data_IF_714791753924
#
_entry.id   IF_714791753924
#
_cell.length_a   1.000
_cell.length_b   1.000
_cell.length_c   1.000
_cell.angle_alpha   90.00
_cell.angle_beta   90.00
_cell.angle_gamma   90.00
#
_symmetry.space_group_name_H-M   'P 1'
#
loop_
_entity.id
_entity.type
_entity.pdbx_description
1 polymer ?
#
# COMPACT_ATOMS: atom_id res chain seq x y z
N UNK A 1 0.88 10.98 -36.28
CA UNK A 1 0.96 10.46 -34.49
C UNK A 1 0.97 9.39 -33.68
N UNK A 2 1.89 8.88 -32.95
CA UNK A 2 1.82 7.96 -32.60
C UNK A 2 0.97 7.85 -31.01
N UNK A 3 -0.28 7.40 -31.34
CA UNK A 3 -1.10 7.55 -29.44
C UNK A 3 -0.37 7.38 -28.51
N UNK A 4 -0.04 8.58 -27.51
CA UNK A 4 0.65 7.90 -26.11
C UNK A 4 -0.57 7.03 -25.38
N UNK A 5 -0.54 6.29 -25.39
CA UNK A 5 -0.77 5.20 -24.40
C UNK A 5 -0.41 5.45 -22.83
N UNK A 6 -1.61 5.33 -21.70
CA UNK A 6 -0.98 5.12 -20.50
C UNK A 6 -1.58 4.12 -19.58
N UNK A 7 -1.04 3.44 -18.89
CA UNK A 7 -1.16 2.70 -17.85
C UNK A 7 -0.55 2.73 -16.62
N UNK A 8 -1.04 1.81 -15.53
CA UNK A 8 -0.52 2.02 -14.17
C UNK A 8 0.04 1.41 -13.94
N UNK A 9 1.58 1.80 -13.01
CA UNK A 9 2.77 0.76 -12.75
C UNK A 9 2.02 0.12 -11.40
N UNK A 10 2.23 -1.61 -11.83
CA UNK A 10 1.49 -2.65 -10.72
C UNK A 10 2.37 -3.24 -9.95
N UNK A 11 4.15 -3.10 -10.66
CA UNK A 11 4.93 -3.74 -9.99
C UNK A 11 6.34 -2.85 -10.45
N UNK A 12 7.08 -3.10 -9.14
CA UNK A 12 8.44 -2.19 -9.69
C UNK A 12 9.76 -3.47 -9.03
N UNK A 13 10.45 -3.77 -9.72
CA UNK A 13 11.20 -4.68 -9.67
C UNK A 13 12.70 -3.80 -9.92
N UNK A 14 13.42 -2.86 -9.65
CA UNK A 14 14.24 -2.04 -9.91
C UNK A 14 14.34 -1.43 -11.10
N UNK A 15 14.67 -2.20 -12.08
CA UNK A 15 14.77 -1.15 -13.78
C UNK A 15 13.78 -2.08 -14.27
N UNK A 16 13.44 -3.16 -14.10
CA UNK A 16 11.72 -3.83 -14.27
C UNK A 16 10.53 -3.49 -13.83
N UNK A 17 9.45 -3.04 -14.79
CA UNK A 17 8.12 -2.69 -14.49
C UNK A 17 6.84 -3.38 -14.95
N UNK A 18 5.88 -3.73 -14.27
CA UNK A 18 5.18 -4.30 -14.24
C UNK A 18 3.75 -3.53 -14.92
N UNK A 19 3.41 -2.97 -15.98
CA UNK A 19 2.31 -2.47 -16.35
C UNK A 19 0.78 -2.74 -16.43
N UNK A 20 -0.47 -2.03 -15.98
CA UNK A 20 -1.82 -2.53 -16.46
C UNK A 20 -2.51 -1.58 -17.07
N UNK A 21 -2.98 -2.00 -17.87
CA UNK A 21 -4.27 -1.24 -18.25
C UNK A 21 -5.64 -0.89 -17.67
N UNK A 22 -5.51 -0.56 -16.67
CA UNK A 22 -7.15 -0.74 -15.21
C UNK A 22 -8.21 -0.19 -16.44
N UNK A 23 -9.36 -0.63 -16.20
CA UNK A 23 -9.59 -1.79 -14.85
C UNK A 23 -9.37 -2.83 -15.26
N UNK A 24 -9.14 -3.38 -16.42
CA UNK A 24 -9.09 -4.66 -17.48
C UNK A 24 -8.24 -5.50 -17.13
N UNK A 25 -6.49 -4.89 -16.07
CA UNK A 25 -5.90 -5.98 -15.41
C UNK A 25 -5.30 -6.74 -16.63
N UNK A 26 -4.71 -6.35 -17.37
CA UNK A 26 -4.16 -6.79 -18.50
C UNK A 26 -2.56 -6.41 -18.42
N UNK A 27 -1.52 -7.22 -17.54
CA UNK A 27 -0.20 -6.81 -17.19
C UNK A 27 0.89 -7.31 -18.51
N UNK A 28 1.67 -6.31 -18.40
CA UNK A 28 2.78 -6.31 -19.21
C UNK A 28 3.82 -5.62 -19.11
N UNK A 29 5.44 -6.22 -19.48
CA UNK A 29 6.26 -5.59 -18.76
C UNK A 29 6.66 -4.47 -19.45
N UNK A 30 7.42 -3.62 -19.04
CA UNK A 30 8.17 -2.46 -19.13
C UNK A 30 9.60 -2.26 -18.88
N UNK A 31 9.95 -0.91 -19.34
CA UNK A 31 10.95 -0.42 -18.96
C UNK A 31 11.27 1.18 -19.13
N UNK A 32 12.54 1.54 -18.19
CA UNK A 32 12.31 3.04 -18.31
C UNK A 32 13.13 3.44 -19.21
N UNK A 33 12.73 4.65 -19.86
CA UNK A 33 13.76 5.06 -20.82
C UNK A 33 14.47 6.25 -19.81
N UNK A 34 15.91 5.89 -20.56
CA UNK A 34 16.84 6.28 -20.12
C UNK A 34 17.37 7.41 -19.14
N UNK A 35 16.48 8.72 -20.08
CA UNK A 35 16.54 10.25 -20.21
C UNK A 35 15.90 10.17 -18.51
N UNK A 36 14.97 9.54 -17.74
CA UNK A 36 13.76 9.65 -16.54
C UNK A 36 14.70 9.23 -15.67
N UNK A 37 15.81 7.93 -15.86
CA UNK A 37 16.57 7.92 -14.71
C UNK A 37 17.32 8.65 -14.56
N UNK A 38 18.43 9.71 -15.22
CA UNK A 38 18.42 10.89 -15.48
C UNK A 38 18.09 11.91 -14.48
N UNK A 39 16.89 12.09 -14.57
CA UNK A 39 16.28 13.38 -14.17
C UNK A 39 15.29 13.30 -12.65
N UNK A 40 16.05 11.74 -11.94
CA UNK A 40 14.99 11.38 -10.58
C UNK A 40 15.82 12.17 -9.20
N UNK A 41 16.42 13.69 -9.54
CA UNK A 41 17.08 14.48 -8.83
C UNK A 41 16.76 14.06 -6.99
N UNK A 42 16.07 13.55 -6.01
CA UNK A 42 15.99 13.28 -4.89
C UNK A 42 15.79 12.27 -4.34
N UNK A 43 15.01 11.24 -5.24
CA UNK A 43 14.19 10.36 -5.06
C UNK A 43 14.83 8.65 -5.77
N UNK A 44 14.76 7.98 -5.32
CA UNK A 44 15.40 6.75 -5.09
C UNK A 44 15.17 6.03 -6.84
N UNK A 45 13.83 6.23 -7.09
CA UNK A 45 13.29 5.23 -7.72
C UNK A 45 11.85 6.54 -8.09
N UNK A 46 12.14 6.93 -9.67
CA UNK A 46 11.47 7.88 -10.21
C UNK A 46 9.95 7.36 -10.72
N UNK A 47 9.43 5.86 -10.81
CA UNK A 47 8.76 5.25 -11.02
C UNK A 47 7.99 4.31 -9.26
N UNK A 48 6.88 4.47 -9.29
CA UNK A 48 6.62 3.90 -8.13
C UNK A 48 5.03 3.04 -8.34
N UNK A 49 5.26 2.08 -7.73
CA UNK A 49 3.45 1.23 -7.84
C UNK A 49 2.29 2.53 -7.09
N UNK A 50 1.75 1.96 -8.48
CA UNK A 50 0.21 3.12 -8.43
C UNK A 50 0.53 4.41 -9.13
N UNK A 51 1.90 4.77 -9.47
CA UNK A 51 1.74 6.14 -10.78
C UNK A 51 1.16 5.70 -12.46
N UNK A 52 0.77 6.42 -12.48
CA UNK A 52 0.16 6.73 -14.15
C UNK A 52 1.16 6.99 -15.04
N UNK A 53 1.53 6.51 -15.49
CA UNK A 53 2.53 6.42 -16.52
C UNK A 53 2.08 6.57 -18.09
N UNK A 54 3.19 7.41 -19.12
CA UNK A 54 2.60 7.25 -20.75
C UNK A 54 3.55 6.49 -20.98
N UNK A 55 3.12 5.42 -22.24
CA UNK A 55 4.20 4.53 -22.39
C UNK A 55 4.50 4.45 -24.32
N UNK A 56 5.02 4.13 -24.75
CA UNK A 56 5.25 3.54 -26.40
C UNK A 56 5.44 2.33 -26.16
N UNK A 57 4.99 1.32 -27.34
CA UNK A 57 5.43 -0.42 -27.59
C UNK A 57 6.96 -0.18 -28.15
N UNK A 58 7.57 -0.88 -27.73
CA UNK A 58 8.93 -1.11 -27.68
C UNK A 58 9.14 -2.32 -28.88
N UNK A 59 9.80 -2.64 -29.01
CA UNK A 59 10.57 -3.69 -30.19
C UNK A 59 10.23 -4.56 -28.77
N UNK A 60 10.18 -6.39 -29.47
CA UNK A 60 9.97 -8.00 -28.46
C UNK A 60 9.20 -7.70 -27.31
N UNK A 61 8.20 -6.67 -27.99
CA UNK A 61 6.33 -6.83 -26.77
C UNK A 61 6.81 -6.05 -25.47
N UNK A 62 7.88 -5.22 -25.35
CA UNK A 62 8.17 -5.15 -24.33
C UNK A 62 7.68 -2.68 -23.80
N UNK A 63 6.89 -2.53 -23.26
CA UNK A 63 6.50 -1.32 -23.11
C UNK A 63 7.78 -0.31 -22.94
N UNK A 64 8.29 0.71 -23.34
CA UNK A 64 9.13 2.04 -22.82
C UNK A 64 8.37 3.21 -22.40
N UNK A 65 8.63 2.99 -21.10
CA UNK A 65 7.85 4.39 -19.92
C UNK A 65 8.63 5.44 -20.33
N UNK A 66 7.52 6.54 -20.97
CA UNK A 66 8.41 7.91 -21.30
C UNK A 66 7.90 9.03 -20.35
N UNK A 67 7.01 9.16 -19.57
CA UNK A 67 6.92 10.23 -18.59
C UNK A 67 5.85 9.62 -17.38
N UNK A 68 6.02 10.20 -16.66
CA UNK A 68 5.44 9.76 -15.01
C UNK A 68 3.70 10.76 -15.23
N UNK A 69 2.74 10.73 -14.90
CA UNK A 69 1.76 12.08 -14.67
C UNK A 69 1.88 12.49 -13.65
N UNK A 70 1.54 13.65 -13.05
CA UNK A 70 1.12 14.34 -11.98
C UNK A 70 0.52 13.38 -10.88
N UNK A 71 1.09 12.96 -9.69
CA UNK A 71 0.50 12.34 -8.62
C UNK A 71 -0.47 13.08 -8.15
N UNK A 72 -1.56 12.34 -7.83
CA UNK A 72 -2.72 13.11 -6.82
C UNK A 72 -2.06 13.14 -5.32
N UNK A 73 -1.55 11.89 -5.02
CA UNK A 73 -1.26 11.84 -3.43
C UNK A 73 0.39 10.86 -3.59
N UNK A 74 1.17 10.13 -2.44
CA UNK A 74 2.00 9.45 -2.58
C UNK A 74 2.29 9.05 -1.01
N UNK A 75 3.00 7.94 -0.93
CA UNK A 75 3.74 7.54 0.59
C UNK A 75 5.11 7.80 0.48
N UNK A 76 5.68 7.88 1.10
CA UNK A 76 7.52 7.96 1.13
C UNK A 76 7.89 7.40 2.15
N UNK A 77 8.96 6.38 1.93
CA UNK A 77 9.54 5.93 3.03
C UNK A 77 10.99 6.83 3.03
N UNK A 78 11.23 7.24 4.10
CA UNK A 78 12.71 8.05 4.57
C UNK A 78 14.12 7.11 4.67
N UNK A 79 15.11 7.23 4.28
CA UNK A 79 16.25 6.17 4.64
C UNK A 79 16.74 6.50 6.25
N UNK A 80 16.82 5.39 6.67
CA UNK A 80 17.73 5.77 7.85
C UNK A 80 18.62 6.14 8.06
N UNK A 81 19.61 5.85 6.76
CA UNK A 81 20.90 6.52 6.48
C UNK A 81 20.68 7.67 5.66
N UNK A 82 21.74 8.56 6.73
CA UNK A 82 22.35 9.94 6.17
C UNK A 82 21.98 10.47 4.48
N UNK A 83 21.66 9.66 3.72
CA UNK A 83 20.74 9.97 2.31
C UNK A 83 20.03 10.67 2.12
N UNK A 84 19.76 12.11 2.39
CA UNK A 84 18.64 12.83 1.95
C UNK A 84 17.46 11.95 1.14
N UNK A 85 17.63 11.04 0.99
CA UNK A 85 16.64 10.42 -0.70
C UNK A 85 15.29 10.04 0.27
N UNK A 86 14.53 9.87 -0.40
CA UNK A 86 13.05 9.50 -0.32
C UNK A 86 12.68 8.50 -1.12
N UNK A 87 12.20 7.09 -1.00
CA UNK A 87 11.23 6.49 -1.61
C UNK A 87 10.07 6.68 -1.85
N UNK A 88 9.87 6.20 -2.88
CA UNK A 88 7.95 6.38 -3.01
C UNK A 88 7.66 5.26 -2.68
N UNK A 89 7.26 4.94 -1.80
CA UNK A 89 6.14 2.80 -1.61
C UNK A 89 4.93 3.09 -2.87
N UNK A 90 4.01 4.58 -2.45
CA UNK A 90 2.92 3.98 -3.18
C UNK A 90 2.66 5.47 -3.88
N UNK A 91 1.69 5.11 -4.85
CA UNK A 91 1.41 6.57 -5.39
C UNK A 91 0.00 6.41 -6.35
N UNK A 92 -1.12 7.71 -6.02
CA UNK A 92 -2.16 7.56 -6.68
C UNK A 92 -3.23 6.99 -5.32
N UNK A 93 -3.26 6.74 -4.36
CA UNK A 93 -3.60 5.88 -3.53
C UNK A 93 -5.20 6.39 -2.91
N UNK A 94 -6.40 5.87 -3.13
CA UNK A 94 -7.80 6.27 -2.83
C UNK A 94 -7.84 5.97 -1.22
N UNK A 95 -7.28 5.00 -0.43
CA UNK A 95 -7.39 4.42 1.03
C UNK A 95 -5.98 3.72 0.91
N UNK A 96 -6.07 4.45 2.58
CA UNK A 96 -5.09 3.70 3.74
C UNK A 96 -5.81 2.81 4.25
N UNK A 97 -5.35 1.54 4.59
CA UNK A 97 -5.88 0.76 5.88
C UNK A 97 -4.63 0.54 6.57
N UNK A 98 -4.43 0.80 7.93
CA UNK A 98 -3.76 1.03 8.79
C UNK A 98 -4.14 -0.35 9.72
N UNK A 99 -3.35 -1.85 9.25
CA UNK A 99 -3.57 -2.99 10.32
C UNK A 99 -2.81 -2.60 11.76
N UNK A 100 -3.94 -2.91 12.11
CA UNK A 100 -3.07 -3.49 13.95
C UNK A 100 -3.87 -4.45 14.86
N UNK A 101 -3.35 -4.47 16.06
CA UNK A 101 -3.97 -5.51 16.72
C UNK A 101 -3.55 -5.05 17.94
N UNK A 102 -4.88 -5.40 19.12
CA UNK A 102 -4.68 -4.59 20.51
C UNK A 102 -3.47 -4.77 20.99
N UNK A 103 -2.82 -6.45 21.04
CA UNK A 103 -2.04 -7.43 21.95
C UNK A 103 -1.49 -8.68 21.13
N UNK A 104 -1.53 -8.56 20.25
CA UNK A 104 -1.02 -9.77 19.24
C UNK A 104 -0.29 -9.40 17.53
N UNK A 105 0.74 -8.75 17.64
CA UNK A 105 1.58 -7.65 18.79
C UNK A 105 0.87 -7.00 19.34
N UNK A 106 1.11 -6.44 20.50
CA UNK A 106 0.49 -4.89 21.50
C UNK A 106 0.82 -4.00 20.19
N UNK A 107 -0.32 -3.09 20.08
CA UNK A 107 -0.72 -1.85 18.94
C UNK A 107 0.93 -0.63 19.72
N UNK A 108 1.45 -0.37 18.89
CA UNK A 108 2.27 0.88 19.25
C UNK A 108 1.63 2.34 18.84
N UNK A 109 0.81 2.79 19.91
CA UNK A 109 0.00 3.84 19.19
C UNK A 109 0.96 5.41 18.88
N UNK A 110 1.74 5.44 19.38
CA UNK A 110 2.86 6.92 18.79
C UNK A 110 3.43 5.59 17.36
N UNK A 111 3.12 4.91 16.89
CA UNK A 111 3.96 4.48 15.81
C UNK A 111 2.47 4.32 14.74
N UNK A 112 0.78 3.76 15.24
CA UNK A 112 -0.29 4.48 14.47
C UNK A 112 -0.47 6.14 14.44
N UNK A 113 -0.05 6.70 15.13
CA UNK A 113 -0.17 7.88 15.14
C UNK A 113 0.21 8.42 14.20
N UNK A 114 1.74 8.57 14.17
CA UNK A 114 2.57 9.09 13.06
C UNK A 114 2.13 8.62 11.62
N UNK A 115 1.72 7.37 11.55
CA UNK A 115 1.55 6.93 10.23
C UNK A 115 0.36 8.24 9.79
N UNK A 116 -0.63 7.74 10.94
CA UNK A 116 -2.22 8.59 10.47
C UNK A 116 -1.94 10.24 10.27
N UNK A 117 -1.15 10.74 10.90
CA UNK A 117 -0.55 12.36 10.68
C UNK A 117 -0.02 12.18 9.34
N UNK A 118 1.04 10.95 8.84
CA UNK A 118 1.54 11.21 7.52
C UNK A 118 0.47 11.36 6.28
N UNK A 119 -0.44 9.89 6.79
CA UNK A 119 -1.63 10.41 5.49
C UNK A 119 -2.29 11.45 6.13
N UNK A 120 -2.51 12.20 6.30
CA UNK A 120 -3.34 13.43 6.63
C UNK A 120 -2.17 14.45 5.69
N UNK A 121 -1.04 14.25 5.58
CA UNK A 121 0.01 15.34 5.53
C UNK A 121 -0.21 15.52 3.43
N UNK A 122 -0.29 14.02 3.55
CA UNK A 122 0.23 13.63 2.12
C UNK A 122 -1.41 13.49 1.20
N UNK A 123 -2.86 13.89 2.11
CA UNK A 123 -3.50 13.73 1.35
C UNK A 123 -4.39 12.34 1.24
N UNK A 124 -4.12 11.46 1.68
CA UNK A 124 -4.71 10.01 1.70
C UNK A 124 -5.71 9.54 3.20
N UNK A 125 -6.70 9.61 2.91
CA UNK A 125 -8.09 9.34 3.57
C UNK A 125 -7.58 7.84 4.51
N UNK A 126 -7.70 7.68 6.02
CA UNK A 126 -6.75 6.90 6.33
C UNK A 126 -8.14 5.77 7.33
N UNK A 127 -7.97 4.95 7.02
CA UNK A 127 -8.92 3.95 8.02
C UNK A 127 -7.99 3.02 8.71
N UNK A 128 -8.37 2.48 10.07
CA UNK A 128 -7.87 1.61 11.19
C UNK A 128 -8.69 0.45 11.04
N UNK A 129 -7.84 -0.72 10.40
CA UNK A 129 -8.38 -2.20 10.65
C UNK A 129 -8.11 -2.85 11.94
N UNK A 130 -8.73 -3.05 12.77
CA UNK A 130 -8.54 -3.56 14.45
C UNK A 130 -8.75 -5.03 13.82
N UNK A 131 -7.47 -5.95 13.68
CA UNK A 131 -7.55 -7.27 13.17
C UNK A 131 -7.61 -7.92 14.73
N UNK A 132 -7.84 -9.78 14.47
CA UNK A 132 -7.77 -10.52 15.35
C UNK A 132 -8.61 -10.28 16.48
N UNK A 133 -10.05 -9.39 16.26
CA UNK A 133 -10.48 -9.19 17.43
C UNK A 133 -11.26 -10.16 18.00
N UNK A 134 -11.42 -11.65 17.56
CA UNK A 134 -11.66 -12.82 18.10
C UNK A 134 -10.65 -13.94 19.38
N UNK A 135 -9.33 -13.16 19.22
CA UNK A 135 -8.60 -13.24 20.17
C UNK A 135 -8.31 -12.21 21.89
N UNK A 136 -8.89 -11.65 21.94
CA UNK A 136 -9.19 -10.59 23.04
C UNK A 136 -10.37 -9.71 23.23
N UNK A 137 -11.53 -10.12 22.09
CA UNK A 137 -13.18 -9.46 22.53
C UNK A 137 -13.27 -9.91 23.69
N UNK A 138 -13.25 -11.36 24.28
CA UNK A 138 -14.18 -11.62 24.99
C UNK A 138 -13.30 -11.56 26.81
N UNK A 139 -12.77 -11.00 26.52
CA UNK A 139 -11.74 -10.97 28.11
C UNK A 139 -11.33 -9.26 27.81
N UNK A 140 -11.64 -8.66 26.98
CA UNK A 140 -11.07 -7.32 27.26
C UNK A 140 -11.98 -6.19 25.99
N UNK A 141 -13.04 -6.48 26.38
CA UNK A 141 -14.18 -5.50 25.45
C UNK A 141 -14.26 -3.79 25.62
N UNK A 142 -13.74 -3.60 26.63
CA UNK A 142 -13.67 -2.28 26.94
C UNK A 142 -12.34 -1.55 26.40
N UNK A 143 -11.33 -2.68 26.25
CA UNK A 143 -10.26 -2.12 25.76
C UNK A 143 -10.13 -1.47 23.73
N UNK A 144 -11.51 -2.87 23.30
CA UNK A 144 -11.68 -2.15 22.15
C UNK A 144 -12.53 -1.05 21.86
N UNK A 145 -13.63 -0.61 22.74
CA UNK A 145 -14.53 0.02 22.65
C UNK A 145 -13.57 1.88 22.99
N UNK A 146 -12.76 1.49 24.53
CA UNK A 146 -11.76 3.02 24.37
C UNK A 146 -10.76 2.62 22.59
N UNK A 147 -10.19 1.68 22.21
CA UNK A 147 -9.79 2.61 21.27
C UNK A 147 -10.08 2.40 19.83
N UNK A 148 -11.63 2.36 20.06
CA UNK A 148 -12.20 2.80 18.76
C UNK A 148 -13.00 4.59 19.33
N UNK A 149 -13.32 4.33 20.32
CA UNK A 149 -13.70 5.66 20.68
C UNK A 149 -12.25 7.22 20.67
N UNK A 150 -11.68 6.79 21.06
CA UNK A 150 -10.15 7.52 20.72
C UNK A 150 -10.12 7.62 19.42
N UNK A 151 -9.92 6.72 18.35
CA UNK A 151 -9.60 7.43 17.32
C UNK A 151 -10.84 7.60 16.24
N UNK A 152 -12.03 7.00 16.15
CA UNK A 152 -13.23 7.65 15.65
C UNK A 152 -13.25 9.47 16.25
N UNK A 153 -13.33 9.19 17.67
CA UNK A 153 -13.20 10.94 18.00
C UNK A 153 -12.78 11.74 17.08
N UNK A 154 -11.44 11.40 16.78
CA UNK A 154 -10.47 11.95 16.01
C UNK A 154 -10.32 11.69 14.74
N UNK A 155 -12.11 11.63 14.33
CA UNK A 155 -12.33 11.32 12.84
C UNK A 155 -11.56 10.43 12.00
N UNK A 156 -11.02 8.98 12.92
CA UNK A 156 -10.60 7.84 11.62
C UNK A 156 -11.50 7.07 12.18
N UNK A 157 -12.24 6.26 11.13
CA UNK A 157 -12.94 5.02 11.20
C UNK A 157 -12.41 3.85 11.83
N UNK A 158 -12.98 2.79 12.40
CA UNK A 158 -12.36 1.99 13.18
C UNK A 158 -13.50 0.38 12.65
N UNK A 159 -12.71 -0.14 11.79
CA UNK A 159 -13.36 -1.31 11.58
C UNK A 159 -12.53 -2.57 11.79
N UNK A 160 -13.46 -3.24 13.26
CA UNK A 160 -13.10 -4.52 13.67
C UNK A 160 -13.04 -5.67 12.61
N UNK A 161 -11.97 -6.54 12.76
CA UNK A 161 -11.85 -7.75 11.82
C UNK A 161 -11.26 -9.27 12.51
N UNK A 162 -11.99 -10.01 12.41
CA UNK A 162 -11.67 -11.57 12.48
C UNK A 162 -10.95 -12.29 11.63
N UNK A 163 -10.57 -13.24 10.86
CA UNK A 163 -10.43 -14.10 9.80
C UNK A 163 -10.24 -15.44 10.44
N UNK A 164 -10.18 -15.35 11.82
CA UNK A 164 -11.31 -16.79 11.70
C UNK A 164 -12.58 -16.59 12.15
N UNK A 165 -13.18 -15.71 12.45
CA UNK A 165 -14.44 -15.68 12.55
C UNK A 165 -15.28 -15.55 11.39
N UNK A 166 -14.79 -14.40 10.67
CA UNK A 166 -15.44 -14.18 9.39
C UNK A 166 -15.75 -12.16 9.80
N UNK A 167 -15.88 -12.19 11.26
CA UNK A 167 -16.48 -10.86 11.32
C UNK A 167 -15.66 -9.78 10.05
N UNK A 168 -16.24 -9.02 10.44
CA UNK A 168 -16.03 -7.80 9.43
C UNK A 168 -15.11 -7.35 8.07
N UNK A 169 -14.99 -8.98 7.55
CA UNK A 169 -14.44 -9.77 6.63
C UNK A 169 -14.84 -8.49 5.33
N UNK A 170 -16.22 -8.52 4.92
CA UNK A 170 -16.81 -8.63 3.79
C UNK A 170 -17.26 -7.21 3.70
N UNK A 171 -17.44 -6.16 4.51
CA UNK A 171 -17.90 -4.90 5.09
C UNK A 171 -16.60 -4.20 4.26
N UNK A 172 -14.92 -4.53 5.00
CA UNK A 172 -13.77 -4.51 4.38
C UNK A 172 -13.88 -4.72 2.98
N UNK A 173 -13.94 -5.84 2.44
CA UNK A 173 -14.15 -6.34 0.84
C UNK A 173 -15.08 -5.22 0.24
N UNK A 174 -16.23 -4.37 0.81
CA UNK A 174 -17.27 -3.73 0.38
C UNK A 174 -16.14 -2.47 0.12
N UNK A 175 -15.91 -2.07 1.18
CA UNK A 175 -14.78 -0.69 1.49
C UNK A 175 -14.15 -0.53 0.53
N UNK A 176 -12.98 -1.99 0.31
CA UNK A 176 -12.31 -1.46 -0.86
C UNK A 176 -12.27 -1.81 -2.06
N UNK A 177 -13.65 -1.34 -2.30
CA UNK A 177 -14.09 -2.17 -4.00
C UNK A 177 -13.95 -0.74 -5.06
N UNK A 178 -13.27 -0.82 -5.80
CA UNK A 178 -13.45 -0.15 -7.05
C UNK A 178 -12.27 1.28 -6.54
N UNK A 179 -11.34 0.86 -5.45
CA UNK A 179 -10.76 1.81 -5.00
C UNK A 179 -9.03 1.43 -5.23
N UNK A 180 -8.03 1.86 -5.15
CA UNK A 180 -6.42 1.53 -4.91
C UNK A 180 -6.61 1.94 -3.39
N UNK A 181 -6.04 0.62 -2.38
CA UNK A 181 -6.51 0.85 -1.42
C UNK A 181 -4.70 -0.01 -1.13
N UNK A 182 -3.96 0.64 -0.02
CA UNK A 182 -2.86 0.53 0.64
C UNK A 182 -3.11 -0.10 1.97
N UNK A 183 -2.53 -1.43 2.14
CA UNK A 183 -2.55 -2.06 3.66
C UNK A 183 -1.17 -1.57 3.70
N UNK A 184 -1.29 -1.15 5.22
CA UNK A 184 0.24 -0.65 6.50
C UNK A 184 -0.31 -1.90 7.06
N UNK A 185 0.81 -1.42 7.92
CA UNK A 185 0.75 -2.22 9.60
C UNK A 185 2.25 -2.98 10.09
N UNK A 186 2.29 -3.20 11.51
CA UNK A 186 3.93 -3.45 11.66
C UNK A 186 3.37 -5.19 11.10
N UNK A 187 4.65 -6.21 11.52
CA UNK A 187 4.88 -7.55 11.27
C UNK A 187 4.07 -7.78 12.18
N UNK A 188 3.52 -9.50 11.97
CA UNK A 188 2.44 -10.03 12.92
C UNK A 188 1.21 -9.56 12.85
N UNK A 189 0.74 -8.21 12.46
CA UNK A 189 -0.70 -7.89 12.72
C UNK A 189 -1.44 -8.78 11.81
N UNK A 190 -1.24 -9.46 10.79
CA UNK A 190 -2.34 -10.05 10.19
C UNK A 190 -2.63 -9.62 8.88
N UNK A 191 -1.77 -9.15 8.00
CA UNK A 191 -2.10 -8.28 6.91
C UNK A 191 -2.18 -9.05 6.07
N UNK A 192 -1.23 -10.05 5.68
CA UNK A 192 -1.30 -11.34 4.90
C UNK A 192 -2.53 -12.33 4.83
N UNK A 193 -2.81 -12.63 5.94
CA UNK A 193 -3.88 -13.14 6.01
C UNK A 193 -5.17 -12.40 5.81
N UNK A 194 -5.55 -11.19 6.35
CA UNK A 194 -6.77 -10.34 6.13
C UNK A 194 -7.00 -9.97 4.64
N UNK A 195 -5.45 -9.90 3.64
CA UNK A 195 -5.44 -9.90 2.13
C UNK A 195 -6.03 -11.12 1.75
N UNK A 196 -5.82 -12.35 1.95
CA UNK A 196 -5.89 -13.31 1.90
C UNK A 196 -7.77 -13.52 1.81
N UNK A 197 -7.57 -13.13 3.14
CA UNK A 197 -9.53 -13.64 3.52
C UNK A 197 -10.52 -12.70 2.68
N UNK A 198 -10.12 -11.47 2.13
CA UNK A 198 -10.32 -10.38 0.95
C UNK A 198 -10.65 -11.28 0.00
N UNK A 199 -9.81 -11.40 -0.71
CA UNK A 199 -9.72 -12.08 -1.82
C UNK A 199 -8.83 -14.07 -1.53
N UNK A 200 -9.50 -14.54 -1.63
CA UNK A 200 -8.83 -16.47 -2.12
C UNK A 200 -7.28 -16.52 -2.85
N UNK A 201 -8.05 -15.55 -4.24
CA UNK A 201 -7.34 -16.36 -5.28
C UNK A 201 -5.77 -15.35 -4.97
N UNK A 202 -5.44 -14.25 -4.08
CA UNK A 202 -4.52 -13.98 -3.92
C UNK A 202 -3.75 -14.38 -2.71
N UNK A 203 -2.15 -14.66 -3.62
CA UNK A 203 -1.22 -14.84 -2.71
C UNK A 203 -0.08 -13.95 -2.37
N UNK A 204 -0.36 -13.00 -1.15
CA UNK A 204 0.53 -12.22 -1.05
C UNK A 204 1.90 -12.94 -0.17
N UNK A 205 2.92 -12.68 -0.47
CA UNK A 205 4.09 -13.03 -0.04
C UNK A 205 4.68 -12.51 1.17
N UNK A 206 4.34 -13.58 2.30
CA UNK A 206 4.84 -13.13 3.40
C UNK A 206 5.84 -12.66 3.82
N UNK A 207 5.92 -11.64 4.10
CA UNK A 207 7.67 -10.13 3.80
C UNK A 207 7.47 -9.22 2.95
N UNK A 208 6.99 -9.23 1.93
CA UNK A 208 7.09 -8.53 0.81
C UNK A 208 5.84 -6.53 1.37
N UNK A 209 4.44 -7.65 2.60
CA UNK A 209 3.66 -6.54 2.90
C UNK A 209 4.18 -5.76 4.08
N UNK A 210 5.23 -5.88 4.78
CA UNK A 210 5.57 -5.01 5.96
C UNK A 210 6.42 -4.16 5.43
N UNK A 211 6.03 -3.33 4.62
CA UNK A 211 6.76 -2.14 4.30
C UNK A 211 6.86 -1.12 5.11
N UNK A 212 6.45 -0.85 6.35
CA UNK A 212 6.49 0.18 7.42
C UNK A 212 7.27 -0.13 8.38
N UNK A 213 8.64 -1.31 7.87
CA UNK A 213 9.98 -1.04 9.54
C UNK A 213 10.87 0.64 8.98
N UNK A 214 10.40 1.43 9.79
CA UNK A 214 10.94 2.79 10.02
C UNK A 214 12.81 2.44 10.80
N UNK A 215 13.02 1.13 10.89
CA UNK A 215 14.25 0.42 11.20
C UNK A 215 14.82 0.18 10.30
N UNK A 216 16.09 0.58 9.68
CA UNK A 216 17.00 0.01 8.63
C UNK A 216 17.23 -1.38 8.94
N UNK A 217 17.09 -2.62 7.48
CA UNK A 217 17.51 -3.38 7.42
C UNK A 217 17.40 -3.64 5.87
N UNK A 218 18.58 -3.45 5.37
CA UNK A 218 18.02 -4.24 3.18
C UNK A 218 18.12 -5.03 3.44
N UNK A 219 16.66 -4.65 3.13
CA UNK A 219 15.45 -5.80 2.10
C UNK A 219 14.85 -5.03 0.98
N UNK A 220 15.43 -5.51 -0.30
CA UNK A 220 14.69 -4.86 -1.20
C UNK A 220 13.33 -4.87 -1.25
N UNK A 221 12.39 -4.03 -0.77
CA UNK A 221 10.95 -4.86 -0.48
C UNK A 221 10.47 -4.21 -2.07
N UNK A 222 10.10 -5.41 -2.72
CA UNK A 222 9.06 -4.92 -3.71
C UNK A 222 7.76 -4.88 -3.37
N UNK A 223 7.85 -3.76 -3.97
CA UNK A 223 6.49 -3.35 -3.78
C UNK A 223 5.34 -3.57 -4.93
N UNK A 224 3.93 -4.15 -5.24
CA UNK A 224 3.40 -5.01 -5.71
C UNK A 224 1.32 -4.46 -5.76
N UNK A 225 0.67 -4.44 -6.91
CA UNK A 225 -0.34 -4.22 -6.61
C UNK A 225 -1.45 -5.10 -7.25
N UNK A 226 -2.28 -5.65 -6.68
CA UNK A 226 -3.09 -6.97 -6.92
C UNK A 226 -4.22 -6.43 -6.82
N UNK A 227 -5.12 -6.74 -8.23
CA UNK A 227 -6.45 -6.90 -8.21
C UNK A 227 -7.31 -7.52 -6.86
N UNK A 228 -8.09 -7.41 -6.50
CA UNK A 228 -9.10 -7.36 -5.55
C UNK A 228 -10.38 -7.97 -6.72
N UNK A 229 -11.34 -9.11 -6.49
CA UNK A 229 -12.08 -9.64 -6.93
C UNK A 229 -13.20 -8.77 -6.54
#
# INVERSE_FOLDING_TARGET
MRRMKTATVVKNAGSHYLLSELPAWNVFPAVLRGVLRLGAGKTTNPVAVGDIVSYEEGQDGMAVITSVLPRRNYVIRRSTNLSRQAHIIAANVDMAYLVVSLYFPEVKLPFLDRVLVTCEVYGIPATIVLSKTDMYRAEAPEAIEAFRHIYESAGYPVIETSVVTGEGIDSLREACRGHVNLFSGESGVGKSSLIKALDPSLDPKIGDISAVHLQGKHTTSLYEMYPLA
#
